data_IF_968851120158
#
_entry.id   IF_968851120158
#
_cell.length_a   1.000
_cell.length_b   1.000
_cell.length_c   1.000
_cell.angle_alpha   90.00
_cell.angle_beta   90.00
_cell.angle_gamma   90.00
#
_symmetry.space_group_name_H-M   'P 1'
#
loop_
_entity.id
_entity.type
_entity.pdbx_description
1 polymer ?
#
# COMPACT_ATOMS: atom_id res chain seq x y z
N UNK A 1 40.35 10.39 4.95
CA UNK A 1 39.84 9.80 5.43
C UNK A 1 38.19 9.88 5.47
N UNK A 2 37.52 9.59 4.32
CA UNK A 2 35.94 9.99 4.65
C UNK A 2 35.18 9.49 6.23
N UNK A 3 34.84 10.78 6.44
CA UNK A 3 33.88 10.30 8.11
C UNK A 3 32.23 10.25 7.65
N UNK A 4 32.19 9.80 6.53
CA UNK A 4 30.73 9.68 5.98
C UNK A 4 29.96 8.63 4.86
N UNK A 5 29.42 8.37 5.16
CA UNK A 5 28.61 7.12 3.92
C UNK A 5 27.40 8.02 2.92
N UNK A 6 27.41 7.35 1.94
CA UNK A 6 26.15 7.93 1.20
C UNK A 6 25.55 6.90 0.79
N UNK A 7 24.36 7.05 0.92
CA UNK A 7 22.96 6.49 0.63
C UNK A 7 22.17 6.62 -0.25
N UNK A 8 21.33 6.65 -1.14
CA UNK A 8 20.27 6.80 -2.13
C UNK A 8 19.50 5.44 -2.02
N UNK A 9 18.00 5.87 -1.83
CA UNK A 9 16.90 5.01 -1.41
C UNK A 9 15.85 5.71 -2.46
N UNK A 10 15.66 4.95 -3.20
CA UNK A 10 14.29 4.65 -3.96
C UNK A 10 13.02 4.75 -3.31
N UNK A 11 11.65 5.45 -3.08
CA UNK A 11 10.81 5.07 -2.79
C UNK A 11 9.59 4.91 -3.67
N UNK A 12 8.51 3.59 -3.30
CA UNK A 12 7.77 3.54 -4.14
C UNK A 12 6.36 3.40 -3.49
N UNK A 13 5.45 4.30 -3.81
CA UNK A 13 4.17 4.17 -3.27
C UNK A 13 3.05 3.64 -4.32
N UNK A 14 2.19 2.50 -3.95
CA UNK A 14 1.51 1.97 -4.60
C UNK A 14 -0.10 2.34 -4.17
N UNK A 15 -0.89 2.21 -4.71
CA UNK A 15 -2.38 3.04 -4.41
C UNK A 15 -3.39 2.20 -5.09
N UNK A 16 -4.77 1.85 -4.07
CA UNK A 16 -5.75 1.22 -5.23
C UNK A 16 -6.88 2.69 -4.79
N UNK A 17 -7.40 3.13 -5.59
CA UNK A 17 -8.58 4.26 -5.21
C UNK A 17 -9.77 3.71 -5.56
N UNK A 18 -10.62 4.16 -4.30
CA UNK A 18 -11.84 3.71 -5.01
C UNK A 18 -13.26 5.16 -4.61
N UNK A 19 -13.47 5.02 -6.11
CA UNK A 19 -14.20 6.20 -5.83
C UNK A 19 -15.38 6.23 -4.10
N UNK A 20 -15.40 7.12 -3.59
CA UNK A 20 -16.67 7.52 -2.90
C UNK A 20 -17.57 8.88 -2.79
N UNK A 21 -18.83 8.37 -3.30
CA UNK A 21 -19.39 10.20 -3.74
C UNK A 21 -20.64 10.00 -2.50
N UNK A 22 -20.61 11.29 -2.11
CA UNK A 22 -21.66 11.48 -0.65
C UNK A 22 -23.24 11.46 -1.85
N UNK A 23 -24.05 11.38 -0.93
CA UNK A 23 -24.15 10.80 0.28
C UNK A 23 -23.88 9.00 0.88
N UNK A 24 -23.50 8.43 -0.28
CA UNK A 24 -23.31 7.00 -0.34
C UNK A 24 -22.14 6.33 0.27
N UNK A 25 -21.02 7.05 0.28
CA UNK A 25 -19.57 6.82 0.21
C UNK A 25 -19.13 5.41 -0.74
N UNK A 26 -18.07 5.12 -0.49
CA UNK A 26 -17.29 4.19 -1.10
C UNK A 26 -18.32 2.46 -0.73
N UNK A 27 -18.82 1.93 -2.12
CA UNK A 27 -19.47 0.48 -1.60
C UNK A 27 -18.37 -0.47 -1.28
N UNK A 28 -18.89 -0.99 -0.25
CA UNK A 28 -18.10 -2.64 0.73
C UNK A 28 -17.64 -3.00 -0.35
N UNK A 29 -18.49 -3.79 -1.49
CA UNK A 29 -17.67 -4.55 -2.58
C UNK A 29 -16.38 -4.42 -3.21
N UNK A 30 -16.53 -2.60 -3.66
CA UNK A 30 -15.49 -2.42 -4.37
C UNK A 30 -14.00 -2.61 -3.08
N UNK A 31 -14.49 -1.84 -2.29
CA UNK A 31 -13.22 -1.85 -1.17
C UNK A 31 -12.97 -3.67 -0.89
N UNK A 32 -13.45 -4.46 -0.80
CA UNK A 32 -13.57 -5.23 -0.71
C UNK A 32 -12.31 -5.87 -1.83
N UNK A 33 -12.73 -5.75 -2.91
CA UNK A 33 -12.39 -6.42 -4.25
C UNK A 33 -10.80 -5.45 -4.21
N UNK A 34 -10.62 -4.11 -3.84
CA UNK A 34 -9.08 -3.36 -3.73
C UNK A 34 -8.77 -3.88 -2.89
N UNK A 35 -8.72 -4.35 -2.07
CA UNK A 35 -8.13 -5.00 -0.82
C UNK A 35 -7.51 -6.17 -0.97
N UNK A 36 -7.80 -7.10 -1.47
CA UNK A 36 -7.68 -8.47 -2.54
C UNK A 36 -6.85 -8.02 -3.26
N UNK A 37 -7.03 -6.99 -4.22
CA UNK A 37 -5.43 -6.77 -4.64
C UNK A 37 -4.48 -6.40 -4.33
N UNK A 38 -4.76 -5.40 -3.28
CA UNK A 38 -3.85 -4.71 -3.06
C UNK A 38 -2.88 -5.83 -1.67
N UNK A 39 -3.56 -6.82 -1.04
CA UNK A 39 -2.91 -7.83 -0.19
C UNK A 39 -2.41 -8.81 -1.03
N UNK A 40 -2.56 -9.01 -2.40
CA UNK A 40 -1.58 -9.86 -3.39
C UNK A 40 -0.49 -9.21 -3.77
N UNK A 41 -0.96 -8.14 -3.79
CA UNK A 41 0.92 -7.17 -4.28
C UNK A 41 1.58 -7.09 -3.25
N UNK A 42 0.90 -6.87 -2.06
CA UNK A 42 2.03 -6.68 -0.93
C UNK A 42 2.97 -8.37 -0.64
N UNK A 43 1.88 -8.64 -0.58
CA UNK A 43 2.39 -10.33 -0.52
C UNK A 43 3.69 -10.72 -1.39
N UNK A 44 3.42 -10.84 -3.08
CA UNK A 44 3.79 -10.80 -3.92
C UNK A 44 5.19 -10.17 -4.18
N UNK A 45 5.06 -8.80 -3.56
CA UNK A 45 6.60 -7.45 -3.15
C UNK A 45 7.17 -8.20 -2.64
N UNK A 46 6.93 -8.69 -0.81
CA UNK A 46 7.86 -9.20 -0.03
C UNK A 46 7.90 -10.92 -0.02
N UNK A 47 7.25 -11.57 -0.80
CA UNK A 47 7.54 -13.14 -0.75
C UNK A 47 6.73 -13.73 0.29
N UNK A 48 5.48 -13.40 0.71
CA UNK A 48 4.71 -13.48 1.98
C UNK A 48 3.66 -15.29 1.51
N UNK A 49 3.67 -15.80 2.11
CA UNK A 49 2.54 -16.81 2.12
C UNK A 49 1.32 -17.03 2.46
N UNK A 50 0.55 -17.24 1.20
CA UNK A 50 -0.89 -16.87 1.55
C UNK A 50 -1.53 -17.29 3.23
N UNK A 51 -1.07 -17.95 3.60
CA UNK A 51 -1.35 -18.66 5.06
C UNK A 51 -0.64 -17.86 6.02
N UNK A 52 0.05 -17.18 5.77
CA UNK A 52 0.92 -16.06 6.71
C UNK A 52 0.00 -14.94 6.95
N UNK A 53 -0.05 -14.09 7.85
CA UNK A 53 -1.11 -13.08 9.02
C UNK A 53 0.14 -11.90 8.32
N UNK A 54 -0.55 -10.88 7.81
CA UNK A 54 0.74 -9.38 7.47
C UNK A 54 0.00 -8.82 9.26
N UNK A 55 1.11 -7.99 9.15
CA UNK A 55 1.03 -6.97 10.05
C UNK A 55 0.18 -5.75 9.68
N UNK A 56 -0.74 -5.26 11.03
CA UNK A 56 -1.51 -4.26 10.78
C UNK A 56 -1.67 -2.95 9.90
N UNK A 57 -0.33 -2.81 9.87
CA UNK A 57 -0.03 -1.74 9.18
C UNK A 57 0.73 -2.04 7.93
N UNK A 58 0.62 -2.92 7.05
CA UNK A 58 1.11 -3.45 5.80
C UNK A 58 0.44 -2.89 4.81
N UNK A 59 -0.76 -3.07 5.09
CA UNK A 59 -1.70 -1.87 4.16
C UNK A 59 -2.12 -0.46 4.97
N UNK A 60 -2.29 0.63 4.15
CA UNK A 60 -2.55 1.57 5.00
C UNK A 60 -4.06 2.25 4.12
N UNK A 61 -5.04 2.73 5.00
CA UNK A 61 -6.31 3.66 4.51
C UNK A 61 -6.11 4.98 4.18
N UNK A 62 -6.11 5.52 3.50
CA UNK A 62 -6.64 7.07 3.39
C UNK A 62 -7.83 7.43 3.46
N UNK A 63 -8.53 8.39 4.12
CA UNK A 63 -9.76 8.94 2.93
C UNK A 63 -9.34 10.13 2.66
N UNK A 64 -10.00 10.46 1.46
CA UNK A 64 -10.03 11.86 0.89
C UNK A 64 -10.92 12.42 0.34
N UNK A 65 -11.55 13.74 -0.09
CA UNK A 65 -12.82 14.27 -0.23
C UNK A 65 -13.45 13.32 -0.93
N UNK A 66 -13.27 12.43 -1.89
CA UNK A 66 -14.43 11.68 -2.69
C UNK A 66 -13.58 10.11 -2.79
N UNK A 67 -12.60 10.09 -2.45
CA UNK A 67 -11.79 8.98 -2.75
C UNK A 67 -11.82 7.56 -1.04
N UNK A 68 -11.57 6.78 -1.01
CA UNK A 68 -10.75 5.98 0.16
C UNK A 68 -9.69 5.43 -0.97
N UNK A 69 -8.76 5.30 -0.26
CA UNK A 69 -7.39 4.66 -0.92
C UNK A 69 -6.46 4.12 0.05
N UNK A 70 -6.26 2.73 -0.56
CA UNK A 70 -5.53 1.93 0.13
C UNK A 70 -3.87 2.28 -0.47
N UNK A 71 -3.52 1.67 0.58
CA UNK A 71 -1.91 2.03 -0.23
C UNK A 71 -0.58 1.16 0.85
N UNK A 72 0.46 1.29 0.24
CA UNK A 72 1.81 0.23 0.75
C UNK A 72 2.62 0.85 0.06
N UNK A 73 4.34 1.13 0.92
CA UNK A 73 5.19 1.88 0.49
C UNK A 73 6.45 0.57 0.57
N UNK A 74 7.26 0.89 -0.52
CA UNK A 74 8.67 0.39 -0.63
C UNK A 74 9.56 1.21 -0.70
N UNK A 75 10.66 0.57 -0.20
CA UNK A 75 11.97 1.18 -0.24
C UNK A 75 12.97 0.55 -1.17
N UNK A 76 14.17 0.39 -1.70
CA UNK A 76 14.53 0.09 -2.02
C UNK A 76 15.92 0.93 -2.37
N UNK A 77 17.07 0.26 -1.51
CA UNK A 77 18.58 0.95 -1.21
C UNK A 77 18.94 1.16 -2.87
N UNK A 78 19.71 1.78 -3.45
CA UNK A 78 20.92 2.07 -4.74
C UNK A 78 21.96 1.70 -4.00
N UNK A 79 22.45 1.40 -4.73
CA UNK A 79 24.00 1.05 -4.53
C UNK A 79 25.06 2.48 -5.09
#
# INVERSE_FOLDING_TARGET
MADFTSETVTRTIRRWIIPAAEPWGAAAAEIGKAWAVAERAYRNHHGIADEQPLHDDALRFHVRDDQVVIEFQTETPTP
#
